data_IF_541543297739
#
_entry.id   IF_541543297739
#
_cell.length_a   1.000
_cell.length_b   1.000
_cell.length_c   1.000
_cell.angle_alpha   90.00
_cell.angle_beta   90.00
_cell.angle_gamma   90.00
#
_symmetry.space_group_name_H-M   'P 1'
#
loop_
_entity.id
_entity.type
_entity.pdbx_description
1 polymer ?
#
# COMPACT_ATOMS: atom_id res chain seq x y z
N UNK A 1 5.73 -4.20 -14.35
CA UNK A 1 6.53 -2.97 -14.84
C UNK A 1 6.48 -1.79 -13.67
N UNK A 2 7.58 -1.94 -12.92
CA UNK A 2 7.72 -0.98 -11.26
C UNK A 2 7.49 0.15 -12.34
N UNK A 3 6.98 1.07 -11.38
CA UNK A 3 6.92 2.60 -11.40
C UNK A 3 7.95 3.20 -10.50
N UNK A 4 9.28 3.50 -10.49
CA UNK A 4 9.82 4.04 -9.32
C UNK A 4 9.73 5.25 -9.07
N UNK A 5 8.66 5.90 -9.67
CA UNK A 5 8.89 7.27 -9.65
C UNK A 5 7.63 8.27 -8.34
N UNK A 6 6.53 6.80 -8.15
CA UNK A 6 5.97 7.29 -7.14
C UNK A 6 5.91 6.71 -6.10
N UNK A 7 6.44 5.45 -5.82
CA UNK A 7 6.78 4.97 -4.58
C UNK A 7 8.32 4.22 -4.24
N UNK A 8 8.28 4.74 -3.28
CA UNK A 8 9.89 4.46 -2.29
C UNK A 8 9.63 3.81 -1.44
N UNK A 9 10.92 2.56 -1.61
CA UNK A 9 10.48 1.31 -0.12
C UNK A 9 9.35 0.18 -1.24
N UNK A 10 9.14 0.34 -2.46
CA UNK A 10 8.39 -0.71 -3.19
C UNK A 10 8.76 -2.13 -2.41
N UNK A 11 9.85 -2.42 -2.46
CA UNK A 11 10.12 -3.76 -1.72
C UNK A 11 10.10 -4.27 -0.60
N UNK A 12 8.91 -3.81 -0.30
CA UNK A 12 7.71 -3.77 1.47
C UNK A 12 6.68 -4.20 0.62
N UNK A 13 6.16 -3.52 -0.55
CA UNK A 13 5.02 -4.30 -1.22
C UNK A 13 5.22 -5.67 -1.86
N UNK A 14 6.27 -5.90 -1.59
CA UNK A 14 6.57 -7.27 -2.55
C UNK A 14 6.44 -8.53 -1.64
N UNK A 15 6.91 -7.90 -0.39
CA UNK A 15 6.93 -8.45 0.91
C UNK A 15 5.38 -8.88 1.22
N UNK A 16 4.38 -8.09 1.30
CA UNK A 16 3.12 -7.96 1.58
C UNK A 16 2.64 -9.25 0.73
N UNK A 17 3.12 -10.15 -0.90
CA UNK A 17 2.81 -10.71 -1.77
C UNK A 17 2.99 -12.06 -1.09
N UNK A 18 4.37 -12.65 0.04
CA UNK A 18 4.29 -13.23 0.72
C UNK A 18 4.02 -13.65 1.75
N UNK A 19 2.72 -12.64 2.20
CA UNK A 19 1.82 -13.00 3.24
C UNK A 19 2.97 -12.95 4.82
N UNK A 20 4.08 -12.89 5.08
CA UNK A 20 5.01 -12.22 6.12
C UNK A 20 4.70 -11.17 7.01
N UNK A 21 4.68 -10.76 8.21
CA UNK A 21 4.15 -9.83 8.78
C UNK A 21 5.18 -8.95 8.69
N UNK A 22 4.56 -7.55 8.17
CA UNK A 22 5.73 -6.36 7.60
C UNK A 22 5.24 -5.63 9.34
N UNK A 23 6.60 -6.21 9.76
CA UNK A 23 7.66 -5.39 10.72
C UNK A 23 8.13 -4.04 10.40
N UNK A 24 7.55 -3.04 10.27
CA UNK A 24 8.37 -1.96 9.90
C UNK A 24 8.82 -1.39 9.02
N UNK A 25 8.07 -2.09 8.05
CA UNK A 25 8.08 -1.00 6.11
C UNK A 25 6.98 -0.12 5.98
N UNK A 26 6.97 1.22 6.14
CA UNK A 26 6.00 1.87 5.65
C UNK A 26 6.69 2.40 3.97
N UNK A 27 6.00 2.22 3.21
CA UNK A 27 6.23 2.64 1.76
C UNK A 27 6.07 4.25 1.58
N UNK A 28 7.36 4.97 1.18
CA UNK A 28 7.08 6.15 0.94
C UNK A 28 6.59 6.77 -0.28
N UNK A 29 5.40 7.76 -0.39
CA UNK A 29 4.89 8.50 -1.60
C UNK A 29 5.40 9.58 -2.07
N UNK A 30 6.27 9.27 -3.02
CA UNK A 30 7.38 10.17 -3.83
C UNK A 30 6.79 10.77 -4.45
N UNK A 31 5.99 11.33 -5.43
CA UNK A 31 5.17 10.96 -6.18
C UNK A 31 3.85 10.89 -6.44
N UNK A 32 2.84 11.11 -5.20
CA UNK A 32 1.37 10.71 -5.69
C UNK A 32 0.83 10.84 -7.00
N UNK A 33 -0.20 10.09 -7.83
CA UNK A 33 -0.80 10.69 -8.86
C UNK A 33 -2.42 10.34 -8.78
N UNK A 34 -2.49 10.01 -7.70
CA UNK A 34 -4.01 9.21 -7.58
C UNK A 34 -4.68 9.91 -6.84
N UNK A 35 -5.81 10.73 -6.39
CA UNK A 35 -6.73 11.22 -5.85
C UNK A 35 -7.58 10.17 -5.53
N UNK A 36 -7.52 9.45 -4.15
CA UNK A 36 -7.98 8.55 -4.13
C UNK A 36 -9.17 8.89 -2.44
N UNK A 37 -8.63 9.87 -1.93
CA UNK A 37 -9.72 10.54 -0.73
C UNK A 37 -10.53 11.48 -1.23
N UNK A 38 -10.39 12.26 -2.13
CA UNK A 38 -11.44 13.30 -3.29
C UNK A 38 -11.28 14.43 -2.89
N UNK A 39 -10.11 14.68 -1.95
CA UNK A 39 -9.80 16.21 -1.69
C UNK A 39 -9.01 17.13 -2.48
N UNK A 40 -8.97 16.67 -3.66
CA UNK A 40 -8.04 17.28 -5.01
C UNK A 40 -6.56 17.09 -4.79
N UNK A 41 -5.81 16.75 -3.62
CA UNK A 41 -4.69 16.81 -3.68
C UNK A 41 -4.37 15.06 -4.45
N UNK A 42 -3.16 14.62 -5.13
CA UNK A 42 -2.23 13.26 -4.55
C UNK A 42 -2.11 12.71 -3.65
N UNK A 43 -2.56 11.02 -3.49
CA UNK A 43 -2.11 10.60 -2.17
C UNK A 43 -2.16 9.47 -2.04
N UNK A 44 -1.88 9.06 -3.62
CA UNK A 44 -1.58 7.49 -3.95
C UNK A 44 -0.95 6.96 -4.81
N UNK A 45 -0.06 6.06 -5.03
CA UNK A 45 0.85 5.78 -5.75
C UNK A 45 0.42 4.05 -6.36
N UNK A 46 0.62 3.79 -7.58
CA UNK A 46 0.50 2.51 -8.21
C UNK A 46 1.97 1.19 -8.00
N UNK A 47 1.88 0.29 -8.26
CA UNK A 47 2.89 -0.90 -8.43
C UNK A 47 2.05 -1.71 -9.10
N UNK A 48 3.11 -2.02 -10.24
CA UNK A 48 2.96 -3.60 -10.73
C UNK A 48 3.88 -4.87 -10.72
N UNK A 49 3.54 -5.77 -10.15
CA UNK A 49 4.57 -6.76 -9.98
C UNK A 49 3.86 -8.29 -10.87
N UNK A 50 4.56 -8.75 -11.74
CA UNK A 50 3.89 -9.77 -12.59
C UNK A 50 2.36 -9.33 -13.16
N UNK A 51 1.70 -10.13 -12.98
CA UNK A 51 -0.08 -9.80 -12.94
C UNK A 51 -1.15 -9.27 -11.66
N UNK A 52 -0.17 -8.87 -11.09
CA UNK A 52 -0.70 -7.95 -9.44
C UNK A 52 -0.54 -6.40 -9.73
N UNK A 53 -1.42 -6.13 -9.14
CA UNK A 53 -1.66 -4.97 -8.51
C UNK A 53 -1.46 -4.42 -7.35
N UNK A 54 -0.81 -3.57 -6.92
CA UNK A 54 -0.66 -3.08 -5.70
C UNK A 54 -1.07 -1.27 -5.92
N UNK A 55 -1.74 -0.80 -4.58
CA UNK A 55 -2.21 0.28 -4.46
C UNK A 55 -2.17 1.15 -3.49
N UNK A 56 -1.06 1.83 -3.16
CA UNK A 56 -1.10 2.59 -1.74
C UNK A 56 -1.22 3.64 -1.22
N UNK A 57 -1.67 4.27 -0.52
CA UNK A 57 -2.54 5.07 -0.06
C UNK A 57 -2.23 5.97 1.32
N UNK A 58 -1.50 7.05 0.94
CA UNK A 58 -2.02 8.48 2.19
C UNK A 58 -3.17 9.02 2.93
N UNK A 59 -3.50 8.41 3.93
CA UNK A 59 -4.64 9.01 4.46
C UNK A 59 -4.52 10.15 4.97
N UNK A 60 -3.13 9.91 6.17
CA UNK A 60 -3.00 11.29 6.89
C UNK A 60 -2.13 12.37 6.39
N UNK A 61 -1.89 12.29 5.06
CA UNK A 61 -0.61 13.25 4.95
C UNK A 61 0.59 13.46 5.46
N UNK A 62 0.87 12.65 5.69
CA UNK A 62 2.01 12.22 6.20
C UNK A 62 3.47 11.83 5.43
N UNK A 63 3.23 11.48 4.31
CA UNK A 63 4.05 11.33 2.80
C UNK A 63 4.62 9.67 3.34
N UNK A 64 3.08 8.93 4.21
CA UNK A 64 3.77 7.26 4.25
C UNK A 64 2.46 6.84 4.05
N UNK A 65 2.25 5.67 2.78
CA UNK A 65 1.29 4.44 3.06
C UNK A 65 0.66 3.93 3.97
N UNK A 66 -0.97 4.77 4.47
CA UNK A 66 -1.80 3.97 5.57
C UNK A 66 -2.26 2.61 5.33
N UNK A 67 -2.54 2.29 3.50
CA UNK A 67 -3.38 1.77 2.95
C UNK A 67 -2.93 1.27 1.92
N UNK A 68 -2.78 -0.28 1.85
CA UNK A 68 -2.52 -0.31 0.82
C UNK A 68 -3.31 -1.96 -0.10
N UNK A 69 -3.92 -1.83 -1.19
CA UNK A 69 -4.56 -2.55 -1.64
C UNK A 69 -3.93 -3.20 -3.10
N UNK A 70 -4.01 -4.97 -2.59
CA UNK A 70 -3.38 -5.70 -3.16
C UNK A 70 -4.70 -6.52 -4.21
N UNK A 71 -4.35 -6.34 -5.40
CA UNK A 71 -5.40 -6.83 -6.32
C UNK A 71 -4.50 -8.03 -7.22
N UNK A 72 -4.65 -9.15 -7.04
CA UNK A 72 -4.28 -10.68 -7.79
C UNK A 72 -5.03 -10.56 -9.10
N UNK A 73 -3.81 -11.40 -10.36
CA UNK A 73 -4.40 -11.89 -11.90
C UNK A 73 -5.51 -13.02 -11.53
N UNK A 74 -6.70 -13.59 -10.68
CA UNK A 74 -7.31 -14.64 -10.45
C UNK A 74 -8.44 -13.16 -9.90
N UNK A 75 -8.20 -11.77 -9.91
CA UNK A 75 -9.48 -11.52 -9.44
C UNK A 75 -9.38 -11.42 -7.57
N UNK A 76 -8.51 -12.26 -6.40
CA UNK A 76 -8.20 -11.67 -5.63
C UNK A 76 -8.13 -10.27 -5.43
N UNK A 77 -8.26 -9.77 -3.89
CA UNK A 77 -8.17 -8.55 -3.51
C UNK A 77 -8.00 -8.87 -2.21
N UNK A 78 -7.07 -7.93 -1.49
CA UNK A 78 -6.61 -7.55 0.02
C UNK A 78 -6.41 -6.77 0.23
N UNK A 79 -7.15 -5.81 1.15
CA UNK A 79 -6.52 -4.51 1.84
C UNK A 79 -6.09 -4.34 3.33
N UNK A 80 -4.97 -3.83 3.32
CA UNK A 80 -4.23 -4.12 4.20
C UNK A 80 -4.02 -2.46 4.89
N UNK A 81 -4.28 -2.50 6.66
CA UNK A 81 -3.99 -1.05 6.71
C UNK A 81 -2.95 -0.93 7.99
N UNK A 82 -2.12 -0.02 7.99
CA UNK A 82 -0.94 0.25 8.83
C UNK A 82 -2.26 1.00 9.91
N UNK A 83 -1.33 0.63 11.14
CA UNK A 83 -1.60 0.51 12.56
C UNK A 83 -0.16 1.03 13.46
N UNK A 84 0.32 2.25 13.65
CA UNK A 84 1.28 2.84 14.04
C UNK A 84 1.01 2.53 16.11
N UNK A 85 2.30 1.87 16.45
CA UNK A 85 2.12 1.56 17.79
C UNK A 85 2.78 3.05 18.33
N UNK A 86 1.78 3.90 18.96
CA UNK A 86 2.49 5.29 19.64
C UNK A 86 3.62 5.39 20.63
N UNK A 87 3.42 3.28 21.21
CA UNK A 87 4.27 3.43 22.56
C UNK A 87 5.96 3.19 22.02
N UNK A 88 6.11 2.72 20.36
CA UNK A 88 7.32 1.82 19.98
C UNK A 88 7.61 2.52 18.86
N UNK A 89 6.95 3.18 18.10
CA UNK A 89 6.98 3.34 16.62
C UNK A 89 7.23 2.29 15.84
N UNK A 90 6.52 1.21 16.07
CA UNK A 90 6.40 0.23 15.60
C UNK A 90 5.17 0.13 14.57
N UNK A 91 5.36 0.41 12.81
CA UNK A 91 3.99 -0.23 11.71
C UNK A 91 3.96 -1.66 11.66
N UNK A 92 2.46 -1.68 12.20
CA UNK A 92 2.08 -2.93 12.08
C UNK A 92 0.91 -3.33 11.18
N UNK A 93 1.39 -3.76 10.25
CA UNK A 93 -0.12 -4.01 9.20
C UNK A 93 -0.71 -5.11 9.74
N UNK A 94 -2.34 -5.23 9.17
CA UNK A 94 -3.00 -5.91 9.14
C UNK A 94 -4.40 -6.24 8.05
N UNK A 95 -4.89 -7.32 7.94
CA UNK A 95 -5.47 -7.58 6.46
C UNK A 95 -6.87 -7.02 7.26
N UNK A 96 -7.69 -6.14 6.80
CA UNK A 96 -8.31 -5.02 7.17
C UNK A 96 -10.11 -5.64 6.24
N UNK A 97 -9.63 -6.00 5.06
CA UNK A 97 -11.18 -6.69 4.15
C UNK A 97 -9.81 -7.79 2.98
N UNK A 98 -10.62 -8.72 2.58
CA UNK A 98 -10.17 -9.64 1.17
C UNK A 98 -11.16 -10.26 0.97
N UNK A 99 -11.02 -10.85 -0.81
CA UNK A 99 -12.46 -11.36 -1.37
C UNK A 99 -11.45 -11.74 -2.45
N UNK A 100 -12.92 -11.69 -3.65
CA UNK A 100 -12.73 -11.88 -5.03
C UNK A 100 -13.58 -10.69 -5.75
N UNK A 101 -12.96 -9.95 -6.46
CA UNK A 101 -13.69 -9.36 -7.46
C UNK A 101 -14.24 -10.10 -8.46
N UNK A 102 -16.36 -9.70 -8.35
CA UNK A 102 -17.12 -10.53 -9.07
C UNK A 102 -17.43 -9.84 -10.61
#
# INVERSE_FOLDING_TARGET
MWTPDELGGAECLSSLADGASLELCRSELLNPTIDMTGDGVFDSGRMVEGDTVFLATDRTGDGFADTVTRIGPDGTYEVWQVSESAASGTAQWRLDDGGLLA
#
